data_IF_258011178426
#
_entry.id   IF_258011178426
#
_cell.length_a   1.000
_cell.length_b   1.000
_cell.length_c   1.000
_cell.angle_alpha   90.00
_cell.angle_beta   90.00
_cell.angle_gamma   90.00
#
_symmetry.space_group_name_H-M   'P 1'
#
loop_
_entity.id
_entity.type
_entity.pdbx_description
1 polymer ?
#
# COMPACT_ATOMS: atom_id res chain seq x y z
N UNK A 1 18.80 -16.38 10.12
CA UNK A 1 18.44 -15.71 9.16
C UNK A 1 19.04 -14.19 8.79
N UNK A 2 19.99 -13.87 7.73
CA UNK A 2 20.18 -12.62 7.78
C UNK A 2 19.07 -11.51 6.56
N UNK A 3 18.47 -10.74 7.81
CA UNK A 3 17.53 -10.04 6.82
C UNK A 3 17.99 -9.35 5.50
N UNK A 4 17.71 -9.79 4.73
CA UNK A 4 17.63 -9.23 2.93
C UNK A 4 17.65 -7.61 3.15
N UNK A 5 18.52 -6.74 3.07
CA UNK A 5 18.10 -5.13 2.87
C UNK A 5 17.26 -4.92 1.94
N UNK A 6 15.86 -4.60 2.12
CA UNK A 6 15.04 -3.87 1.03
C UNK A 6 15.41 -2.86 0.70
N UNK A 7 15.67 -3.14 -0.87
CA UNK A 7 16.22 -2.27 -1.83
C UNK A 7 14.86 -0.94 -1.73
N UNK A 8 15.27 -0.40 -1.24
CA UNK A 8 14.40 1.10 -1.46
C UNK A 8 14.60 2.28 -3.14
N UNK A 9 13.43 1.90 -3.78
CA UNK A 9 13.54 2.11 -5.00
C UNK A 9 12.78 3.93 -4.54
N UNK A 10 13.99 4.44 -5.89
CA UNK A 10 14.14 6.16 -5.96
C UNK A 10 13.75 6.97 -7.21
N UNK A 11 12.99 7.11 -7.92
CA UNK A 11 13.04 7.88 -9.15
C UNK A 11 12.40 9.16 -8.81
N UNK A 12 12.74 9.82 -9.90
CA UNK A 12 12.44 11.60 -10.23
C UNK A 12 12.69 11.91 -11.45
N UNK A 13 11.39 12.63 -12.04
CA UNK A 13 11.26 13.46 -13.32
C UNK A 13 10.56 14.94 -12.97
N UNK A 14 11.33 15.45 -13.83
CA UNK A 14 10.54 17.05 -14.15
C UNK A 14 9.66 16.84 -15.64
N UNK A 15 8.55 17.23 -15.58
CA UNK A 15 7.79 16.86 -16.76
C UNK A 15 6.40 18.62 -16.52
N UNK A 16 6.18 19.08 -17.62
CA UNK A 16 4.80 19.75 -17.72
C UNK A 16 3.62 19.10 -17.19
N UNK A 17 2.97 19.79 -16.81
CA UNK A 17 1.19 19.10 -16.34
C UNK A 17 0.57 18.08 -17.74
N UNK A 18 1.01 19.03 -18.60
CA UNK A 18 0.49 18.64 -20.36
C UNK A 18 1.21 17.16 -20.43
N UNK A 19 2.39 17.10 -20.27
CA UNK A 19 3.17 15.53 -20.41
C UNK A 19 2.97 14.94 -19.49
N UNK A 20 2.23 14.70 -18.08
CA UNK A 20 2.55 14.37 -16.83
C UNK A 20 1.67 13.10 -17.55
N UNK A 21 1.74 11.37 -17.39
CA UNK A 21 0.78 10.26 -17.71
C UNK A 21 1.09 9.17 -16.62
N UNK A 22 0.51 8.37 -16.66
CA UNK A 22 0.61 7.55 -15.82
C UNK A 22 1.75 6.28 -15.73
N UNK A 23 2.85 6.35 -17.23
CA UNK A 23 3.50 5.47 -18.08
C UNK A 23 4.95 5.52 -16.50
N UNK A 24 4.56 6.76 -16.23
CA UNK A 24 5.81 6.71 -14.91
C UNK A 24 5.26 6.04 -13.58
N UNK A 25 4.53 5.73 -13.43
CA UNK A 25 4.12 5.72 -11.67
C UNK A 25 3.85 4.01 -12.56
N UNK A 26 3.22 3.42 -13.43
CA UNK A 26 3.22 1.91 -13.70
C UNK A 26 5.02 1.22 -13.79
N UNK A 27 5.85 2.36 -14.41
CA UNK A 27 7.38 2.15 -14.25
C UNK A 27 7.55 1.95 -12.41
N UNK A 28 7.22 2.93 -12.02
CA UNK A 28 7.92 2.63 -10.73
C UNK A 28 7.26 1.42 -9.59
N UNK A 29 5.93 1.21 -9.87
CA UNK A 29 5.92 0.29 -9.34
C UNK A 29 6.12 -1.32 -9.92
N UNK A 30 6.13 -1.32 -11.33
CA UNK A 30 7.00 -2.55 -11.70
C UNK A 30 7.96 -2.79 -11.25
N UNK A 31 9.04 -1.41 -10.60
CA UNK A 31 10.65 -1.70 -10.17
C UNK A 31 10.54 -2.20 -8.74
N UNK A 32 9.52 -1.56 -8.36
CA UNK A 32 9.03 -2.39 -6.33
C UNK A 32 8.57 -3.55 -6.40
N UNK A 33 9.46 -4.59 -5.42
CA UNK A 33 8.76 -5.81 -4.99
C UNK A 33 7.74 -6.14 -4.82
N UNK A 34 6.93 -7.14 -4.60
CA UNK A 34 5.44 -7.43 -4.69
C UNK A 34 5.28 -6.68 -2.94
N UNK A 35 6.06 -7.20 -2.26
CA UNK A 35 5.97 -7.24 -0.81
C UNK A 35 5.82 -5.38 -0.25
N UNK A 36 6.55 -4.91 -0.98
CA UNK A 36 6.23 -3.48 -0.96
C UNK A 36 4.94 -2.78 -1.55
N UNK A 37 4.89 -2.75 -3.01
CA UNK A 37 3.53 -2.96 -3.22
C UNK A 37 2.36 -2.87 -2.37
N UNK A 38 1.47 -4.07 -1.80
CA UNK A 38 1.32 -4.78 -0.99
C UNK A 38 1.12 -3.65 0.34
N UNK A 39 2.50 -3.88 0.90
CA UNK A 39 2.24 -2.64 2.11
C UNK A 39 2.00 -0.92 2.02
N UNK A 40 2.36 -0.63 1.08
CA UNK A 40 1.28 0.95 0.64
C UNK A 40 0.44 0.40 0.08
N UNK A 41 -0.06 -0.28 -0.59
CA UNK A 41 -1.72 -0.49 -0.80
C UNK A 41 -2.29 -0.90 0.67
N UNK A 42 -1.73 -1.14 1.85
CA UNK A 42 -2.44 -1.28 3.13
C UNK A 42 -2.35 0.13 3.52
N UNK A 43 -1.13 0.58 3.23
CA UNK A 43 -1.05 1.84 4.03
C UNK A 43 -2.25 3.14 3.72
N UNK A 44 -2.53 2.87 1.97
CA UNK A 44 -3.63 3.76 1.41
C UNK A 44 -4.79 3.46 1.98
N UNK A 45 -5.12 2.42 2.29
CA UNK A 45 -6.78 1.85 2.63
C UNK A 45 -6.46 2.54 4.33
N UNK A 46 -5.30 2.50 5.09
CA UNK A 46 -5.48 3.08 6.32
C UNK A 46 -5.77 4.58 6.61
N UNK A 47 -4.77 5.29 5.66
CA UNK A 47 -4.85 6.39 5.46
C UNK A 47 -6.49 7.10 4.98
N UNK A 48 -7.24 6.35 4.04
CA UNK A 48 -8.29 6.18 3.52
C UNK A 48 -9.45 6.39 4.91
N UNK A 49 -9.35 5.22 5.81
CA UNK A 49 -9.78 5.04 6.90
C UNK A 49 -9.67 6.39 7.65
N UNK A 50 -8.82 6.66 8.26
CA UNK A 50 -8.42 7.78 8.69
C UNK A 50 -9.14 9.15 8.11
N UNK A 51 -8.81 10.17 6.69
CA UNK A 51 -9.78 10.77 6.20
C UNK A 51 -10.83 10.56 7.05
N UNK A 52 -11.77 9.85 6.65
CA UNK A 52 -12.62 9.54 6.93
C UNK A 52 -13.39 9.41 8.38
N UNK A 53 -12.48 9.68 9.10
CA UNK A 53 -12.88 9.98 10.60
C UNK A 53 -13.01 8.69 10.89
N UNK A 54 -12.99 7.76 10.82
CA UNK A 54 -12.39 6.15 11.45
C UNK A 54 -11.69 5.51 11.94
N UNK A 55 -11.95 4.96 12.94
CA UNK A 55 -10.61 4.39 13.86
C UNK A 55 -9.70 3.28 12.43
N UNK A 56 -8.60 3.70 11.91
CA UNK A 56 -8.05 3.22 11.05
C UNK A 56 -7.03 1.68 11.12
N UNK A 57 -7.46 1.22 12.27
CA UNK A 57 -6.86 0.32 13.00
C UNK A 57 -7.64 -1.37 12.23
N UNK A 58 -8.91 -1.03 11.98
CA UNK A 58 -9.29 -2.15 11.44
C UNK A 58 -9.91 -2.25 9.95
N UNK A 59 -9.91 -2.41 8.66
CA UNK A 59 -10.28 -2.36 7.69
C UNK A 59 -11.52 -3.62 8.35
N UNK A 60 -12.65 -3.22 7.21
CA UNK A 60 -14.23 -4.22 7.33
C UNK A 60 -13.45 -5.63 6.66
N UNK A 61 -12.79 -5.74 6.35
CA UNK A 61 -11.86 -6.83 5.70
C UNK A 61 -11.68 -8.07 6.53
N UNK A 62 -10.92 -7.38 7.91
CA UNK A 62 -11.02 -8.13 8.84
C UNK A 62 -12.33 -8.04 9.96
N UNK A 63 -13.13 -8.50 9.36
CA UNK A 63 -13.98 -9.73 10.50
C UNK A 63 -13.09 -10.46 11.26
N UNK A 64 -13.10 -10.65 12.19
CA UNK A 64 -12.91 -11.80 13.22
C UNK A 64 -13.66 -12.64 13.33
N UNK A 65 -13.27 -13.84 12.39
CA UNK A 65 -14.04 -14.95 11.91
C UNK A 65 -13.44 -15.84 13.04
N UNK A 66 -14.42 -15.63 14.22
CA UNK A 66 -14.26 -16.34 15.21
C UNK A 66 -15.76 -16.75 15.99
N UNK A 67 -16.29 -17.22 14.87
CA UNK A 67 -17.85 -18.05 15.86
C UNK A 67 -16.78 -19.18 16.45
N UNK A 68 -17.05 -18.82 17.79
CA UNK A 68 -16.89 -20.13 18.65
C UNK A 68 -18.18 -20.26 19.32
N UNK A 69 -18.84 -21.62 18.82
CA UNK A 69 -19.93 -22.29 19.17
C UNK A 69 -19.79 -22.63 20.39
N UNK A 70 -20.39 -22.31 21.41
CA UNK A 70 -20.22 -22.80 22.47
C UNK A 70 -21.15 -24.47 22.37
N UNK A 71 -20.37 -25.74 22.52
CA UNK A 71 -20.79 -26.87 22.75
C UNK A 71 -21.35 -27.06 24.20
#
# INVERSE_FOLDING_TARGET
MRSRAVRKVIMERMVDVSGANDGWDIEFWQRCNANSRFASAWQMIKDFYKIRGKNGVKPRLRRDVEKFKRI
#
